data_IF_534029173635
#
_entry.id   IF_534029173635
#
_cell.length_a   1.000
_cell.length_b   1.000
_cell.length_c   1.000
_cell.angle_alpha   90.00
_cell.angle_beta   90.00
_cell.angle_gamma   90.00
#
_symmetry.space_group_name_H-M   'P 1'
#
loop_
_entity.id
_entity.type
_entity.pdbx_description
1 polymer ?
#
# COMPACT_ATOMS: atom_id res chain seq x y z
N UNK A 1 -24.42 -14.53 -13.38
CA UNK A 1 -23.86 -13.32 -13.57
C UNK A 1 -21.59 -13.63 -13.35
N UNK A 2 -20.59 -13.92 -13.92
CA UNK A 2 -19.23 -14.38 -13.47
C UNK A 2 -18.95 -12.90 -13.35
N UNK A 3 -18.74 -12.54 -12.37
CA UNK A 3 -17.97 -10.92 -12.23
C UNK A 3 -16.40 -11.11 -12.71
N UNK A 4 -16.71 -10.67 -13.66
CA UNK A 4 -15.69 -10.49 -14.45
C UNK A 4 -14.57 -9.14 -13.69
N UNK A 5 -13.79 -9.68 -12.61
CA UNK A 5 -12.35 -9.07 -11.61
C UNK A 5 -12.01 -8.27 -13.01
N UNK A 6 -12.19 -7.53 -14.11
CA UNK A 6 -11.74 -6.47 -14.75
C UNK A 6 -9.79 -6.93 -14.55
N UNK A 7 -9.57 -7.26 -15.90
CA UNK A 7 -8.27 -7.41 -15.87
C UNK A 7 -7.35 -6.42 -15.32
N UNK A 8 -6.18 -6.33 -14.25
CA UNK A 8 -5.45 -5.51 -14.14
C UNK A 8 -4.73 -5.66 -15.00
N UNK A 9 -4.46 -4.55 -15.70
CA UNK A 9 -4.07 -4.46 -17.00
C UNK A 9 -2.66 -4.81 -17.12
N UNK A 10 -2.28 -5.82 -17.99
CA UNK A 10 -0.74 -6.68 -18.06
C UNK A 10 0.43 -5.52 -17.77
N UNK A 11 0.97 -5.85 -16.50
CA UNK A 11 1.96 -4.36 -16.20
C UNK A 11 2.77 -4.01 -17.80
N UNK A 12 2.06 -2.79 -18.22
CA UNK A 12 2.23 -2.39 -19.58
C UNK A 12 3.93 -2.52 -19.49
N UNK A 13 5.17 -3.07 -19.82
CA UNK A 13 6.39 -3.19 -19.63
C UNK A 13 7.52 -2.00 -18.92
N UNK A 14 7.34 -1.95 -17.33
CA UNK A 14 8.25 -1.18 -16.82
C UNK A 14 9.70 -0.70 -17.48
N UNK A 15 9.11 1.19 -18.18
CA UNK A 15 9.88 1.35 -19.34
C UNK A 15 11.62 1.55 -18.32
N UNK A 16 10.86 2.54 -17.15
CA UNK A 16 11.97 3.54 -16.16
C UNK A 16 12.36 2.93 -15.28
N UNK A 17 12.89 3.21 -14.60
CA UNK A 17 13.75 2.69 -13.20
C UNK A 17 12.70 2.83 -12.06
N UNK A 18 11.52 4.15 -12.16
CA UNK A 18 10.16 4.36 -11.48
C UNK A 18 9.27 3.31 -11.46
N UNK A 19 9.40 2.67 -12.94
CA UNK A 19 8.04 1.87 -13.50
C UNK A 19 8.11 0.81 -12.98
N UNK A 20 9.32 0.39 -12.54
CA UNK A 20 10.14 -0.82 -11.77
C UNK A 20 9.09 -0.66 -10.37
N UNK A 21 10.05 0.17 -9.78
CA UNK A 21 9.56 0.47 -8.33
C UNK A 21 8.28 0.90 -7.57
N UNK A 22 7.30 1.56 -8.89
CA UNK A 22 6.18 1.62 -8.70
C UNK A 22 5.39 0.12 -8.61
N UNK A 23 5.65 -0.71 -9.97
CA UNK A 23 5.31 -2.29 -9.98
C UNK A 23 5.45 -3.07 -8.69
N UNK A 24 7.07 -3.09 -8.62
CA UNK A 24 7.44 -3.69 -7.49
C UNK A 24 6.15 -2.89 -6.07
N UNK A 25 6.43 -1.99 -5.95
CA UNK A 25 5.42 -1.71 -4.30
C UNK A 25 4.18 -2.00 -4.20
N UNK A 26 3.77 -2.07 -5.40
CA UNK A 26 2.45 -2.20 -5.78
C UNK A 26 2.07 -3.94 -5.77
N UNK A 27 2.99 -4.86 -6.38
CA UNK A 27 2.65 -5.83 -6.25
C UNK A 27 2.89 -6.81 -4.68
N UNK A 28 3.92 -6.25 -3.78
CA UNK A 28 3.90 -6.36 -2.35
C UNK A 28 3.01 -6.15 -1.83
N UNK A 29 1.94 -4.77 -1.83
CA UNK A 29 0.85 -4.32 -1.25
C UNK A 29 -0.30 -5.60 -1.31
N UNK A 30 -0.01 -5.90 -2.71
CA UNK A 30 -1.67 -6.44 -3.12
C UNK A 30 -1.16 -8.31 -3.06
N UNK A 31 -0.15 -8.82 -2.78
CA UNK A 31 0.08 -9.84 -2.00
C UNK A 31 -0.21 -9.74 -0.58
N UNK A 32 0.63 -8.50 0.13
CA UNK A 32 0.21 -8.32 1.70
C UNK A 32 -0.95 -8.23 2.18
N UNK A 33 -2.18 -7.69 1.15
CA UNK A 33 -3.60 -7.67 1.22
C UNK A 33 -4.52 -9.18 0.61
N UNK A 34 -3.85 -9.97 0.54
CA UNK A 34 -4.21 -11.46 0.34
C UNK A 34 -4.50 -12.45 1.74
N UNK A 35 -5.44 -11.33 2.44
CA UNK A 35 -5.93 -11.79 3.79
C UNK A 35 -7.23 -12.83 3.67
N UNK A 36 -7.31 -14.15 4.21
CA UNK A 36 -8.65 -14.83 4.24
C UNK A 36 -9.01 -14.46 5.42
N UNK A 37 -10.48 -13.80 5.56
CA UNK A 37 -11.45 -13.37 6.48
C UNK A 37 -11.61 -13.90 7.61
N UNK A 38 -11.38 -13.20 8.79
CA UNK A 38 -11.12 -14.00 10.08
C UNK A 38 -12.86 -14.36 10.57
N UNK A 39 -14.01 -13.18 10.06
CA UNK A 39 -15.10 -13.13 10.37
C UNK A 39 -15.21 -12.17 11.55
N UNK A 40 -13.83 -11.47 12.12
CA UNK A 40 -13.80 -10.06 12.72
C UNK A 40 -13.79 -8.64 11.86
N UNK A 41 -14.45 -7.92 11.73
CA UNK A 41 -14.20 -6.68 11.19
C UNK A 41 -13.16 -6.18 11.14
N UNK A 42 -13.04 -5.76 12.85
CA UNK A 42 -11.80 -4.99 13.51
C UNK A 42 -10.59 -5.73 12.84
N UNK A 43 -10.01 -6.97 13.13
CA UNK A 43 -9.08 -7.76 12.74
C UNK A 43 -9.03 -7.80 10.94
N UNK A 44 -10.16 -7.85 10.33
CA UNK A 44 -9.95 -7.69 8.63
C UNK A 44 -9.63 -6.51 8.36
N UNK A 45 -10.39 -5.54 8.73
CA UNK A 45 -9.98 -3.82 8.43
C UNK A 45 -8.10 -3.80 8.69
N UNK A 46 -7.42 -4.24 10.15
CA UNK A 46 -6.41 -4.03 10.23
C UNK A 46 -5.48 -4.99 9.36
N UNK A 47 -5.56 -6.24 9.06
CA UNK A 47 -5.13 -7.20 7.96
C UNK A 47 -5.10 -6.37 6.80
N UNK A 48 -6.05 -5.65 6.08
CA UNK A 48 -5.99 -5.16 5.08
C UNK A 48 -5.40 -3.91 4.83
N UNK A 49 -5.73 -2.74 5.96
CA UNK A 49 -4.63 -1.99 5.97
C UNK A 49 -3.78 -1.70 6.31
N UNK A 50 -3.07 -2.54 7.31
CA UNK A 50 -1.15 -2.67 7.02
C UNK A 50 -0.46 -2.66 6.01
N UNK A 51 -0.56 -3.63 4.99
CA UNK A 51 -0.23 -3.67 4.18
C UNK A 51 -0.69 -2.51 2.72
N UNK A 52 -1.54 -2.14 2.96
CA UNK A 52 -2.15 -1.33 2.13
C UNK A 52 -1.15 -0.07 2.44
N UNK A 53 -1.64 0.71 3.55
CA UNK A 53 -0.48 1.45 4.38
C UNK A 53 1.00 1.71 4.02
N UNK A 54 1.69 0.36 4.11
CA UNK A 54 2.82 0.39 3.88
C UNK A 54 3.42 0.40 2.19
N UNK A 55 2.53 -0.32 1.25
CA UNK A 55 2.22 0.10 -0.30
C UNK A 55 1.91 1.31 -0.54
N UNK A 56 1.38 2.12 0.05
CA UNK A 56 1.24 3.65 -0.12
C UNK A 56 2.30 4.53 0.21
N UNK A 57 3.32 4.06 1.58
CA UNK A 57 4.15 4.56 1.99
C UNK A 57 5.47 4.43 0.52
N UNK A 58 5.45 3.59 0.75
CA UNK A 58 6.90 3.06 -0.99
C UNK A 58 6.55 3.30 -2.16
N UNK A 59 4.94 3.52 -2.17
CA UNK A 59 5.08 4.51 -3.68
C UNK A 59 5.16 6.12 -2.94
N UNK A 60 4.67 6.25 -2.35
CA UNK A 60 5.16 7.81 -2.28
C UNK A 60 6.69 7.72 -1.71
N UNK A 61 7.75 7.22 -1.66
CA UNK A 61 9.49 7.03 -1.38
C UNK A 61 9.70 7.17 -3.27
N UNK A 62 8.76 6.46 -3.53
CA UNK A 62 9.63 6.20 -5.53
C UNK A 62 8.78 7.79 -5.88
N UNK A 63 8.21 8.88 -5.69
CA UNK A 63 7.90 9.61 -6.38
C UNK A 63 8.91 10.82 -5.67
N UNK A 64 9.02 10.99 -4.34
CA UNK A 64 10.44 11.31 -3.71
C UNK A 64 11.66 11.03 -4.48
N UNK A 65 11.66 10.05 -4.97
CA UNK A 65 12.80 9.90 -5.15
C UNK A 65 13.11 9.98 -7.02
N UNK A 66 12.11 9.78 -7.73
CA UNK A 66 11.90 9.81 -8.75
C UNK A 66 11.21 11.20 -8.99
N UNK A 67 10.25 11.41 -8.80
CA UNK A 67 9.68 12.71 -9.28
C UNK A 67 9.87 14.24 -9.10
N UNK A 68 9.26 14.88 -10.23
CA UNK A 68 10.34 15.85 -10.39
C UNK A 68 9.33 17.80 -9.87
N UNK A 69 7.69 16.83 -9.71
CA UNK A 69 6.83 18.30 -9.67
C UNK A 69 6.59 18.30 -8.16
N UNK A 70 6.62 19.69 -7.61
CA UNK A 70 7.20 19.85 -6.20
C UNK A 70 6.26 19.68 -5.97
N UNK A 71 4.63 19.64 -6.29
CA UNK A 71 3.74 19.79 -5.64
C UNK A 71 3.02 18.23 -5.35
N UNK A 72 3.16 17.55 -6.20
CA UNK A 72 3.28 15.99 -6.13
C UNK A 72 4.44 15.29 -4.70
N UNK A 73 5.94 16.56 -4.79
CA UNK A 73 7.11 15.40 -4.23
C UNK A 73 6.16 16.21 -2.65
N UNK A 74 5.76 17.11 -2.25
CA UNK A 74 4.90 18.04 -1.18
C UNK A 74 3.69 16.37 -0.77
N UNK A 75 2.95 16.30 -1.43
CA UNK A 75 2.21 15.17 -1.53
C UNK A 75 2.72 14.03 -1.12
N UNK A 76 3.55 13.45 -1.77
CA UNK A 76 3.78 12.04 -1.25
C UNK A 76 4.36 12.92 0.17
N UNK A 77 5.70 13.50 0.57
CA UNK A 77 5.93 13.44 2.14
C UNK A 77 4.74 13.43 2.95
N UNK A 78 3.96 14.26 2.93
CA UNK A 78 2.44 14.16 3.69
C UNK A 78 1.99 12.86 3.71
N UNK A 79 2.06 12.10 2.94
CA UNK A 79 1.60 10.92 2.96
C UNK A 79 2.44 9.80 3.94
N UNK A 80 3.81 10.11 3.34
CA UNK A 80 4.57 9.17 4.20
C UNK A 80 4.50 9.61 5.71
N UNK A 81 4.21 10.65 5.98
CA UNK A 81 4.55 10.84 7.38
C UNK A 81 2.90 10.37 7.88
N UNK A 82 1.82 10.87 7.36
CA UNK A 82 0.41 10.52 7.80
C UNK A 82 0.39 8.77 7.76
N UNK A 83 0.59 8.14 7.02
CA UNK A 83 0.49 6.43 6.93
C UNK A 83 1.33 6.10 8.02
N UNK A 84 2.08 6.53 8.43
CA UNK A 84 3.66 6.03 9.20
C UNK A 84 2.87 5.95 10.90
N UNK A 85 1.98 6.79 10.83
CA UNK A 85 0.95 6.89 12.34
C UNK A 85 0.25 6.41 11.93
N UNK A 86 -0.15 6.11 11.10
CA UNK A 86 -1.56 4.99 10.70
C UNK A 86 -1.17 3.43 11.08
N UNK A 87 0.45 3.16 10.31
CA UNK A 87 0.64 2.24 11.21
C UNK A 87 0.86 1.36 12.08
N UNK A 88 1.68 3.01 12.66
CA UNK A 88 1.99 2.63 14.11
C UNK A 88 0.78 2.42 15.01
N UNK A 89 -0.31 2.89 14.68
CA UNK A 89 -1.34 2.77 14.89
C UNK A 89 -2.56 1.69 15.17
N UNK A 90 -1.94 0.92 13.96
CA UNK A 90 -2.18 -0.35 13.64
C UNK A 90 -1.46 -1.72 14.38
N UNK A 91 -0.08 -1.55 14.18
CA UNK A 91 0.50 -2.40 14.90
C UNK A 91 0.09 -2.07 16.12
N UNK A 92 -0.20 -0.93 17.05
CA UNK A 92 -0.34 -0.91 18.69
C UNK A 92 -1.54 -1.92 18.80
N UNK A 93 -2.51 -1.92 18.18
CA UNK A 93 -4.00 -2.13 17.95
C UNK A 93 -3.62 -4.13 17.88
N UNK A 94 -3.39 -4.49 17.03
CA UNK A 94 -2.70 -5.82 16.64
C UNK A 94 -1.64 -6.22 18.13
N UNK A 95 -1.25 -5.81 18.90
CA UNK A 95 -0.53 -5.74 20.24
C UNK A 95 -0.87 -5.83 21.08
N UNK A 96 -2.13 -5.44 21.75
CA UNK A 96 -2.94 -5.42 22.63
C UNK A 96 -3.73 -6.36 22.27
N UNK A 97 -4.12 -6.47 21.37
CA UNK A 97 -5.16 -7.76 21.18
C UNK A 97 -4.53 -9.32 20.65
N UNK A 98 -3.52 -9.62 20.37
CA UNK A 98 -2.19 -10.46 19.90
C UNK A 98 -2.64 -11.83 21.15
N UNK A 99 -3.52 -11.82 21.76
CA UNK A 99 -4.06 -12.65 22.78
C UNK A 99 -5.70 -13.59 22.10
#
# INVERSE_FOLDING_TARGET
>A
MTMDHGAMAPAATARTPADKAFAASNEEMMKGMEVKPSGDPDRDFVAMMLPHHRGAVEMAKVELQYGKDPELRKLAADIVKAQAVEIAQMQAWQGKRGK
#
